data_IF_561275545361
#
_entry.id   IF_561275545361
#
_cell.length_a   1.000
_cell.length_b   1.000
_cell.length_c   1.000
_cell.angle_alpha   90.00
_cell.angle_beta   90.00
_cell.angle_gamma   90.00
#
_symmetry.space_group_name_H-M   'P 1'
#
loop_
_entity.id
_entity.type
_entity.pdbx_description
1 polymer ?
#
# COMPACT_ATOMS: atom_id res chain seq x y z
N UNK A 1 -18.68 -3.92 7.55
CA UNK A 1 -17.13 -4.27 6.14
C UNK A 1 -17.58 -4.10 5.06
N UNK A 2 -18.45 -4.67 4.76
CA UNK A 2 -19.07 -5.23 3.51
C UNK A 2 -19.30 -3.37 2.61
N UNK A 3 -19.85 -2.53 3.02
CA UNK A 3 -20.22 -1.41 2.38
C UNK A 3 -18.71 -0.62 2.87
N UNK A 4 -17.80 -0.89 3.42
CA UNK A 4 -16.42 -0.25 3.03
C UNK A 4 -15.40 -1.40 2.19
N UNK A 5 -16.39 -2.40 2.09
CA UNK A 5 -15.30 -3.34 0.64
C UNK A 5 -16.07 -2.54 -0.34
N UNK A 6 -17.16 -2.53 -1.11
CA UNK A 6 -17.59 -1.82 -1.86
C UNK A 6 -17.28 -0.59 -1.75
N UNK A 7 -17.20 0.34 -1.19
CA UNK A 7 -16.43 2.25 -1.14
C UNK A 7 -15.05 1.55 -1.98
N UNK A 8 -14.07 0.79 -1.40
CA UNK A 8 -13.06 0.69 -1.43
C UNK A 8 -12.84 0.18 -2.87
N UNK A 9 -13.83 -0.46 -3.37
CA UNK A 9 -13.92 -1.49 -4.65
C UNK A 9 -14.09 0.28 -5.92
N UNK A 10 -14.98 0.66 -5.60
CA UNK A 10 -15.50 2.18 -6.55
C UNK A 10 -14.84 2.63 -6.27
N UNK A 11 -13.90 3.22 -5.63
CA UNK A 11 -13.12 3.87 -5.61
C UNK A 11 -11.69 3.63 -6.42
N UNK A 12 -11.12 2.19 -6.33
CA UNK A 12 -10.30 2.00 -7.10
C UNK A 12 -10.73 2.05 -8.67
N UNK A 13 -11.94 1.39 -8.86
CA UNK A 13 -12.49 1.54 -10.33
C UNK A 13 -12.78 3.00 -10.85
N UNK A 14 -13.12 4.09 -10.02
CA UNK A 14 -12.93 5.52 -10.50
C UNK A 14 -11.53 6.47 -10.88
N UNK A 15 -10.99 5.79 -10.06
CA UNK A 15 -9.28 6.34 -9.80
C UNK A 15 -8.78 5.62 -11.12
N UNK A 16 -8.95 4.10 -11.52
CA UNK A 16 -8.19 3.52 -12.58
C UNK A 16 -8.77 4.49 -13.75
N UNK A 17 -10.24 4.28 -13.92
CA UNK A 17 -10.94 4.82 -14.69
C UNK A 17 -10.47 6.26 -15.79
N UNK A 18 -10.39 6.73 -14.37
CA UNK A 18 -9.46 8.45 -14.46
C UNK A 18 -8.62 8.46 -15.38
N UNK A 19 -7.63 7.78 -14.84
CA UNK A 19 -6.48 7.38 -15.15
C UNK A 19 -5.72 7.10 -16.41
N UNK A 20 -7.21 6.08 -17.21
CA UNK A 20 -7.36 5.98 -18.56
C UNK A 20 -6.59 4.70 -18.43
N UNK A 21 -6.25 3.79 -17.51
CA UNK A 21 -5.56 2.90 -17.03
C UNK A 21 -6.60 1.44 -17.90
N UNK A 22 -5.57 1.22 -19.28
CA UNK A 22 -5.99 -0.12 -20.34
C UNK A 22 -5.97 -0.91 -19.64
N UNK A 23 -7.64 -1.80 -19.40
CA UNK A 23 -7.58 -3.29 -18.58
C UNK A 23 -7.04 -4.64 -20.32
N UNK A 24 -6.18 -5.29 -19.77
CA UNK A 24 -6.37 -6.60 -20.66
C UNK A 24 -7.73 -7.37 -20.68
N UNK A 25 -8.56 -7.52 -21.48
CA UNK A 25 -10.22 -8.29 -21.39
C UNK A 25 -10.02 -9.64 -20.64
N UNK A 26 -8.70 -10.18 -20.83
CA UNK A 26 -8.84 -11.86 -21.04
C UNK A 26 -7.94 -11.74 -19.00
N UNK A 27 -7.98 -10.59 -18.26
CA UNK A 27 -7.27 -10.56 -17.18
C UNK A 27 -8.61 -11.30 -16.38
N UNK A 28 -8.35 -12.71 -15.55
CA UNK A 28 -9.02 -12.83 -14.52
C UNK A 28 -9.89 -12.13 -13.22
N UNK A 29 -8.41 -11.24 -12.67
CA UNK A 29 -9.06 -10.27 -11.84
C UNK A 29 -8.95 -8.40 -12.49
N UNK A 30 -9.61 -7.68 -12.48
CA UNK A 30 -8.95 -6.76 -12.77
C UNK A 30 -7.91 -5.34 -11.77
N UNK A 31 -7.70 -4.51 -12.39
CA UNK A 31 -6.80 -3.57 -11.46
C UNK A 31 -7.26 -3.13 -10.55
N UNK A 32 -8.50 -2.92 -10.29
CA UNK A 32 -9.09 -2.10 -9.40
C UNK A 32 -9.58 -3.40 -8.74
N UNK A 33 -9.92 -4.60 -8.73
CA UNK A 33 -10.04 -5.66 -7.83
C UNK A 33 -8.39 -6.33 -7.16
N UNK A 34 -7.32 -6.33 -7.68
CA UNK A 34 -6.23 -6.23 -7.01
C UNK A 34 -5.71 -5.73 -6.16
N UNK A 35 -6.05 -4.41 -5.91
CA UNK A 35 -5.78 -2.88 -5.36
C UNK A 35 -6.93 -3.16 -4.20
N UNK A 36 -8.22 -3.53 -4.39
CA UNK A 36 -8.84 -3.73 -3.39
C UNK A 36 -8.99 -4.54 -2.51
N UNK A 37 -8.11 -5.82 -3.17
CA UNK A 37 -7.34 -6.51 -2.07
C UNK A 37 -6.52 -6.36 -1.19
N UNK A 38 -5.74 -5.33 -1.74
CA UNK A 38 -4.62 -4.76 -0.91
C UNK A 38 -5.15 -3.88 0.05
N UNK A 39 -6.15 -3.05 -0.37
CA UNK A 39 -6.38 -2.23 0.79
C UNK A 39 -7.33 -2.66 2.05
N UNK A 40 -8.23 -4.30 1.56
CA UNK A 40 -8.88 -4.88 2.78
C UNK A 40 -7.85 -5.41 3.44
N UNK A 41 -6.83 -5.60 2.84
CA UNK A 41 -5.74 -6.23 3.57
C UNK A 41 -4.82 -5.81 4.72
N UNK A 42 -4.96 -4.48 4.55
CA UNK A 42 -4.38 -3.63 4.91
C UNK A 42 -5.54 -3.06 6.18
N UNK A 43 -6.41 -2.54 5.81
CA UNK A 43 -7.55 -2.72 6.82
C UNK A 43 -8.09 -3.48 7.84
N UNK A 44 -8.14 -4.42 7.06
CA UNK A 44 -8.83 -5.41 8.43
C UNK A 44 -8.06 -6.58 8.29
N UNK A 45 -7.12 -6.52 8.15
CA UNK A 45 -6.29 -7.93 8.35
C UNK A 45 -4.68 -7.73 8.55
N UNK A 46 -4.33 -6.07 9.15
CA UNK A 46 -3.16 -5.66 9.28
C UNK A 46 -1.97 -5.82 8.12
N UNK A 47 -2.08 -5.83 6.74
CA UNK A 47 -1.25 -6.10 5.63
C UNK A 47 -1.14 -7.60 5.28
N UNK A 48 -2.09 -8.19 6.10
CA UNK A 48 -2.06 -10.07 5.70
C UNK A 48 -2.89 -10.27 4.78
N UNK A 49 -2.31 -10.27 3.25
CA UNK A 49 -3.22 -10.45 2.28
C UNK A 49 -3.70 -11.78 1.94
N UNK A 50 -3.17 -12.42 2.87
CA UNK A 50 -3.81 -14.28 2.44
C UNK A 50 -5.26 -14.27 3.13
N UNK A 51 -5.66 -13.86 3.82
CA UNK A 51 -6.98 -13.47 4.78
C UNK A 51 -7.30 -13.09 4.18
N UNK A 52 -7.09 -11.45 3.47
CA UNK A 52 -7.84 -10.76 2.73
C UNK A 52 -8.35 -11.41 1.43
N UNK A 53 -7.23 -12.34 1.08
CA UNK A 53 -7.56 -13.11 -0.36
C UNK A 53 -9.03 -14.19 0.08
N UNK A 54 -8.74 -14.74 1.55
CA UNK A 54 -9.75 -15.58 1.73
C UNK A 54 -10.91 -15.18 1.93
N UNK A 55 -11.11 -14.28 2.65
CA UNK A 55 -12.57 -13.25 2.70
C UNK A 55 -13.01 -13.09 1.38
N UNK A 56 -12.47 -12.36 0.28
CA UNK A 56 -12.72 -11.81 -0.66
C UNK A 56 -13.18 -13.06 -1.91
N UNK A 57 -12.50 -14.33 -1.70
CA UNK A 57 -12.63 -15.38 -2.54
C UNK A 57 -14.32 -16.08 -2.02
N UNK A 58 -14.96 -14.99 -0.91
CA UNK A 58 -16.10 -16.33 -0.89
C UNK A 58 -17.08 -15.95 -2.38
N UNK A 59 -18.44 -16.34 -2.47
CA UNK A 59 -18.91 -16.61 -3.70
C UNK A 59 -19.69 -15.08 -3.60
N UNK A 60 -20.14 -14.18 -2.56
CA UNK A 60 -20.28 -12.98 -2.51
C UNK A 60 -20.22 -12.08 -2.55
N UNK A 61 -18.55 -12.15 -2.79
CA UNK A 61 -17.36 -10.98 -3.21
C UNK A 61 -16.84 -11.49 -4.33
N UNK A 62 -16.05 -12.31 -4.98
CA UNK A 62 -15.51 -12.94 -5.99
C UNK A 62 -15.42 -13.93 -6.34
N UNK A 63 -15.89 -14.40 -6.96
CA UNK A 63 -15.70 -16.23 -7.06
C UNK A 63 -14.49 -16.47 -7.66
N UNK A 64 -13.87 -15.52 -8.88
CA UNK A 64 -12.54 -16.02 -9.23
C UNK A 64 -11.06 -15.23 -8.87
N UNK A 65 -11.14 -15.84 -7.78
CA UNK A 65 -10.06 -15.04 -6.87
C UNK A 65 -8.71 -15.39 -7.49
N UNK A 66 -7.58 -14.74 -7.53
CA UNK A 66 -6.19 -15.43 -7.73
C UNK A 66 -5.81 -16.07 -6.70
N UNK A 67 -4.83 -17.00 -7.03
CA UNK A 67 -3.91 -18.12 -6.32
C UNK A 67 -2.69 -17.01 -5.93
N UNK A 68 -2.06 -17.03 -4.49
CA UNK A 68 -1.65 -16.21 -3.78
C UNK A 68 -0.17 -15.59 -4.60
N UNK A 69 0.71 -17.03 -5.63
CA UNK A 69 1.45 -16.25 -6.30
C UNK A 69 1.64 -15.47 -7.34
N UNK A 70 -0.10 -15.42 -8.05
CA UNK A 70 -0.22 -14.81 -9.14
C UNK A 70 -1.23 -12.93 -7.98
N UNK A 71 -2.07 -13.49 -7.43
CA UNK A 71 -1.80 -12.27 -6.54
C UNK A 71 -0.63 -11.31 -6.24
N UNK A 72 0.38 -11.44 -5.87
CA UNK A 72 1.41 -11.26 -5.13
C UNK A 72 2.61 -10.56 -6.47
N UNK A 73 1.99 -11.12 -7.81
CA UNK A 73 2.82 -10.95 -8.95
C UNK A 73 2.47 -9.86 -9.69
N UNK A 74 1.05 -9.41 -9.19
CA UNK A 74 0.07 -8.61 -10.14
C UNK A 74 -0.27 -7.15 -9.31
N UNK A 75 0.15 -7.41 -7.74
CA UNK A 75 0.58 -6.25 -6.66
C UNK A 75 1.81 -5.58 -7.18
N UNK A 76 2.56 -6.23 -7.36
CA UNK A 76 3.91 -5.57 -8.16
C UNK A 76 4.01 -4.92 -9.01
N UNK A 77 3.33 -5.06 -10.13
CA UNK A 77 3.02 -4.51 -11.14
C UNK A 77 1.81 -3.26 -11.36
N UNK A 78 1.04 -3.28 -10.07
CA UNK A 78 0.14 -2.12 -9.31
C UNK A 78 1.06 -0.79 -8.91
N UNK A 79 2.82 -1.39 -8.12
CA UNK A 79 3.40 -0.32 -7.93
C UNK A 79 3.07 1.12 -8.06
N UNK A 80 3.16 1.30 -9.29
CA UNK A 80 3.41 2.70 -10.05
C UNK A 80 2.04 3.24 -9.71
N UNK A 81 0.80 2.22 -10.00
CA UNK A 81 -0.69 2.85 -9.89
C UNK A 81 -0.88 3.19 -8.36
N UNK A 82 -0.79 2.45 -7.10
CA UNK A 82 -0.60 2.52 -5.68
C UNK A 82 0.15 3.94 -5.62
N UNK A 83 1.72 4.79 -6.35
CA UNK A 83 1.90 5.66 -5.92
C UNK A 83 1.21 6.87 -6.19
N UNK A 84 0.82 6.55 -8.06
CA UNK A 84 -0.23 7.86 -8.13
C UNK A 84 -1.58 8.02 -7.43
N UNK A 85 -1.83 7.30 -7.42
CA UNK A 85 -3.01 7.30 -6.17
C UNK A 85 -3.26 7.85 -5.03
N UNK A 86 -1.54 7.83 -4.72
CA UNK A 86 -1.25 8.40 -3.00
C UNK A 86 -1.04 9.76 -3.52
N UNK A 87 -0.83 10.39 -4.27
CA UNK A 87 -0.13 11.25 -4.74
C UNK A 87 -1.18 11.80 -5.32
N UNK A 88 -2.20 11.90 -6.12
CA UNK A 88 -3.50 12.08 -6.16
C UNK A 88 -4.64 12.58 -4.67
N UNK A 89 -4.38 11.69 -3.56
CA UNK A 89 -5.21 11.55 -2.83
C UNK A 89 -4.24 12.80 -1.93
N UNK A 90 -3.01 12.83 -1.76
CA UNK A 90 -1.65 13.99 -1.14
C UNK A 90 -2.53 15.52 -1.90
N UNK A 91 -2.47 15.13 -3.32
CA UNK A 91 -2.89 16.42 -3.49
C UNK A 91 -3.95 17.39 -3.46
N UNK A 92 -4.96 16.37 -3.60
CA UNK A 92 -6.43 16.61 -2.83
C UNK A 92 -6.54 17.37 -1.10
N UNK A 93 -6.09 16.27 -0.41
CA UNK A 93 -6.00 16.71 1.11
C UNK A 93 -4.96 18.44 0.78
N UNK A 94 -3.97 18.24 0.10
CA UNK A 94 -3.31 19.52 -0.07
C UNK A 94 -4.41 20.96 -0.27
N UNK A 95 -4.90 20.54 -1.17
CA UNK A 95 -6.01 21.76 -1.48
C UNK A 95 -7.11 22.12 -0.07
N UNK A 96 -7.27 20.95 0.20
CA UNK A 96 -8.55 20.71 1.67
C UNK A 96 -8.01 21.05 2.92
N UNK A 97 -6.63 21.38 2.89
CA UNK A 97 -5.91 21.82 4.30
C UNK A 97 -5.59 23.25 4.26
N UNK A 98 -7.04 23.86 5.16
CA UNK A 98 -7.22 25.91 4.80
C UNK A 98 -6.25 26.28 5.96
N UNK A 99 -6.12 25.26 7.16
CA UNK A 99 -4.68 25.83 8.13
C UNK A 99 -4.27 26.07 7.54
N UNK A 100 -2.94 25.38 5.94
CA UNK A 100 -1.79 25.34 5.85
C UNK A 100 -0.87 24.86 6.76
N UNK A 101 -0.95 24.27 7.83
CA UNK A 101 -0.18 23.23 8.93
C UNK A 101 -0.16 21.83 8.44
N UNK A 102 1.07 21.55 9.07
CA UNK A 102 1.73 20.04 8.47
C UNK A 102 2.54 19.82 9.32
N UNK A 103 2.57 18.41 9.69
CA UNK A 103 3.08 17.69 10.41
C UNK A 103 4.00 16.40 9.73
N UNK A 104 5.28 16.91 10.08
CA UNK A 104 6.66 15.87 9.45
C UNK A 104 6.97 14.89 10.17
N UNK A 105 6.60 13.57 10.17
CA UNK A 105 7.10 12.14 11.24
C UNK A 105 7.80 11.55 10.40
N UNK A 106 8.99 10.41 11.00
CA UNK A 106 9.77 9.88 10.37
C UNK A 106 9.53 8.44 11.13
N UNK A 107 9.89 7.56 10.10
CA UNK A 107 9.55 5.97 11.01
C UNK A 107 10.07 5.38 10.13
N UNK A 108 10.99 4.17 11.09
CA UNK A 108 11.61 2.88 9.95
C UNK A 108 10.73 2.02 9.42
N UNK A 109 10.38 1.67 8.48
CA UNK A 109 10.37 0.60 7.23
C UNK A 109 11.42 -0.84 8.10
N UNK A 110 11.53 -1.23 8.62
CA UNK A 110 12.10 -2.94 8.85
C UNK A 110 11.91 -3.89 7.99
N UNK A 111 12.94 -4.21 7.02
CA UNK A 111 12.46 -5.57 6.12
C UNK A 111 13.33 -6.18 6.62
N UNK A 112 14.76 -6.23 7.17
CA UNK A 112 14.95 -7.32 8.01
C UNK A 112 15.98 -7.02 9.32
N UNK A 113 15.59 -8.18 9.79
CA UNK A 113 16.70 -8.12 11.26
C UNK A 113 18.19 -7.94 10.97
N UNK A 114 18.94 -7.45 11.80
CA UNK A 114 20.50 -7.02 12.11
C UNK A 114 21.29 -8.64 11.47
N UNK A 115 20.99 -9.78 12.00
CA UNK A 115 21.50 -10.93 11.45
C UNK A 115 21.33 -11.51 10.32
N UNK A 116 20.11 -10.81 9.59
CA UNK A 116 19.54 -11.13 7.98
C UNK A 116 20.53 -10.40 7.27
N UNK A 117 20.88 -8.95 7.83
CA UNK A 117 21.27 -7.90 6.70
C UNK A 117 22.42 -8.93 5.62
N UNK A 118 23.56 -9.41 5.99
CA UNK A 118 24.36 -9.66 4.97
C UNK A 118 23.78 -11.01 3.83
N UNK A 119 22.64 -11.85 4.62
CA UNK A 119 21.82 -12.42 3.46
C UNK A 119 20.95 -11.89 2.92
N UNK A 120 20.68 -10.77 3.07
CA UNK A 120 19.51 -10.08 2.69
C UNK A 120 19.74 -9.16 0.97
N UNK A 121 19.14 -9.91 0.18
CA UNK A 121 19.08 -9.38 -1.34
C UNK A 121 19.04 -8.09 -1.42
N UNK A 122 18.10 -7.78 -0.80
CA UNK A 122 17.53 -6.21 -1.39
C UNK A 122 18.26 -5.30 -0.64
N UNK A 123 19.04 -5.30 0.89
CA UNK A 123 19.57 -4.37 1.71
C UNK A 123 21.30 -4.57 1.51
N UNK A 124 21.34 -4.72 0.65
CA UNK A 124 23.24 -5.06 0.57
C UNK A 124 23.48 -3.89 0.97
N UNK A 125 23.28 -2.38 0.65
CA UNK A 125 24.19 -1.48 0.59
C UNK A 125 24.21 -0.85 1.89
N UNK A 126 25.32 0.33 2.49
CA UNK A 126 24.88 0.56 3.99
C UNK A 126 24.56 1.29 3.72
N UNK A 127 23.45 2.05 2.91
CA UNK A 127 22.65 3.48 3.04
C UNK A 127 21.04 2.39 3.54
N UNK A 128 20.83 1.43 3.61
CA UNK A 128 19.48 0.70 3.78
C UNK A 128 19.74 -0.27 5.37
N UNK A 129 20.74 0.56 6.08
CA UNK A 129 20.91 -0.12 7.41
C UNK A 129 20.62 0.69 8.38
N UNK A 130 20.01 0.70 9.08
CA UNK A 130 19.68 1.83 10.32
C UNK A 130 19.37 1.27 11.87
N UNK A 131 19.53 2.20 13.03
CA UNK A 131 19.43 1.59 14.13
C UNK A 131 17.61 2.90 14.52
N UNK A 132 17.58 1.91 15.62
CA UNK A 132 16.27 2.27 16.07
C UNK A 132 17.12 2.92 17.55
N UNK A 133 17.16 3.96 18.01
CA UNK A 133 17.54 4.33 19.39
C UNK A 133 16.97 3.83 20.24
N UNK A 134 15.99 4.05 20.47
CA UNK A 134 14.81 3.63 21.41
C UNK A 134 15.16 2.19 21.46
N UNK A 135 14.83 1.12 20.69
CA UNK A 135 14.77 -0.47 20.66
C UNK A 135 16.37 -0.60 20.82
N UNK A 136 17.20 0.39 20.53
CA UNK A 136 18.93 -0.06 20.80
C UNK A 136 18.52 -1.36 19.66
N UNK A 137 18.32 -1.07 18.57
CA UNK A 137 18.32 -2.60 17.52
C UNK A 137 18.73 -1.77 16.12
N UNK A 138 19.44 -2.77 15.53
CA UNK A 138 19.84 -2.26 14.42
C UNK A 138 18.92 -3.51 13.24
N UNK A 139 18.53 -2.40 12.33
CA UNK A 139 17.83 -3.52 10.66
C UNK A 139 18.20 -3.01 9.74
N UNK A 140 18.00 -3.60 8.49
CA UNK A 140 18.12 -3.20 7.31
C UNK A 140 16.71 -3.01 6.67
N UNK A 141 16.07 -1.38 6.16
CA UNK A 141 15.46 -1.12 6.02
C UNK A 141 15.80 0.02 5.31
N UNK A 142 13.87 0.85 4.91
CA UNK A 142 13.85 2.07 4.66
C UNK A 142 13.35 3.05 5.85
N UNK A 143 13.99 4.40 5.97
CA UNK A 143 13.19 5.56 6.57
C UNK A 143 12.49 6.25 5.56
N UNK A 144 10.81 6.43 6.39
CA UNK A 144 10.10 7.16 5.55
C UNK A 144 9.48 8.07 6.21
N UNK A 145 9.86 9.35 5.88
CA UNK A 145 9.27 10.83 5.89
C UNK A 145 7.47 10.48 5.28
N UNK A 146 7.26 11.27 6.19
CA UNK A 146 5.55 11.25 6.00
C UNK A 146 5.03 12.63 6.32
N UNK A 147 4.47 13.27 5.10
CA UNK A 147 4.27 14.70 5.72
C UNK A 147 2.87 14.66 5.73
N UNK A 148 1.93 15.18 6.99
CA UNK A 148 0.35 14.73 7.41
C UNK A 148 0.05 16.35 7.28
N UNK A 149 -1.36 16.28 7.23
CA UNK A 149 -1.85 17.61 7.46
C UNK A 149 -2.75 17.84 9.18
N UNK A 150 -2.65 18.63 9.56
CA UNK A 150 -3.14 18.73 11.00
C UNK A 150 -4.21 17.96 11.62
N UNK A 151 -5.26 17.18 10.55
CA UNK A 151 -6.05 16.30 11.02
C UNK A 151 -5.28 14.86 11.16
N UNK A 152 -4.33 14.46 9.96
CA UNK A 152 -3.63 12.98 10.26
C UNK A 152 -3.68 12.62 9.05
N UNK A 153 -4.34 13.31 7.60
CA UNK A 153 -4.45 12.80 6.40
C UNK A 153 -2.87 13.11 5.78
N UNK A 154 -1.99 11.72 4.72
CA UNK A 154 -1.04 11.54 4.42
C UNK A 154 -1.11 12.30 3.06
N UNK A 155 0.09 13.25 2.97
CA UNK A 155 0.22 14.40 1.33
C UNK A 155 1.25 13.99 1.26
N UNK A 156 2.50 13.56 1.77
CA UNK A 156 3.68 13.24 0.67
C UNK A 156 4.13 12.05 1.66
N UNK A 157 4.95 11.39 1.19
CA UNK A 157 5.97 10.64 1.13
C UNK A 157 7.22 10.64 0.38
N UNK A 158 8.45 10.89 1.09
CA UNK A 158 9.47 10.42 0.65
C UNK A 158 10.48 8.94 1.64
#
# INVERSE_FOLDING_TARGET
MDEKILVISCLCADVLQALGSAEDPQQQMRAAEVMTTAFVAMLFFRGNCEAARALLSRPRYRPHMLSRRRLNRRLHRLTDLFIMLFDLLGYTWKQLNTASVYVIDRFPVVVCDNYRIPQAQLSQHKEYRGCSASKKRYFGGLKVHLLVTKDGQPVECS
#
